data_IF_234208097553
#
_entry.id   IF_234208097553
#
_cell.length_a   1.000
_cell.length_b   1.000
_cell.length_c   1.000
_cell.angle_alpha   90.00
_cell.angle_beta   90.00
_cell.angle_gamma   90.00
#
_symmetry.space_group_name_H-M   'P 1'
#
loop_
_entity.id
_entity.type
_entity.pdbx_description
1 polymer ?
#
# COMPACT_ATOMS: atom_id res chain seq x y z
N UNK A 1 40.49 -3.77 -17.00
CA UNK A 1 39.82 -2.20 -16.67
C UNK A 1 39.34 -1.35 -17.23
N UNK A 2 38.00 -1.32 -17.29
CA UNK A 2 36.72 -1.04 -18.44
C UNK A 2 36.63 0.35 -17.02
N UNK A 3 36.85 1.63 -17.37
CA UNK A 3 36.40 2.83 -16.68
C UNK A 3 34.28 2.91 -17.12
N UNK A 4 34.18 3.27 -15.58
CA UNK A 4 32.29 3.50 -15.46
C UNK A 4 32.29 4.32 -16.03
N UNK A 5 30.71 3.88 -17.05
CA UNK A 5 30.27 4.74 -18.33
C UNK A 5 29.21 6.00 -17.75
N UNK A 6 29.20 6.16 -15.86
CA UNK A 6 28.59 6.89 -15.39
C UNK A 6 29.10 8.56 -15.92
N UNK A 7 30.14 8.62 -15.59
CA UNK A 7 30.95 10.16 -15.89
C UNK A 7 30.71 10.82 -17.14
N UNK A 8 29.56 10.21 -17.81
CA UNK A 8 29.75 10.72 -19.45
C UNK A 8 28.48 12.12 -19.53
N UNK A 9 27.92 12.17 -18.14
CA UNK A 9 26.86 13.10 -18.69
C UNK A 9 26.83 14.57 -17.64
N UNK A 10 27.74 14.48 -16.94
CA UNK A 10 27.93 15.72 -16.03
C UNK A 10 29.37 16.50 -16.87
N UNK A 11 28.92 17.15 -17.47
CA UNK A 11 30.15 18.21 -17.97
C UNK A 11 30.21 19.32 -16.77
N UNK A 12 31.23 19.73 -16.53
CA UNK A 12 31.97 20.54 -15.84
C UNK A 12 31.18 22.12 -15.88
N UNK A 13 30.09 22.12 -14.99
CA UNK A 13 29.76 23.64 -14.55
C UNK A 13 27.94 23.48 -13.55
N UNK A 14 28.26 23.05 -12.65
CA UNK A 14 26.93 23.52 -11.51
C UNK A 14 27.11 22.42 -10.74
N UNK A 15 27.26 23.04 -9.18
CA UNK A 15 26.70 22.06 -8.27
C UNK A 15 25.38 21.50 -8.09
N UNK A 16 24.74 20.52 -8.25
CA UNK A 16 23.31 20.39 -8.17
C UNK A 16 22.54 21.24 -7.16
N UNK A 17 21.83 21.76 -7.96
CA UNK A 17 20.93 23.23 -7.17
C UNK A 17 20.20 22.63 -6.19
N UNK A 18 20.14 23.57 -5.22
CA UNK A 18 19.32 23.17 -3.94
C UNK A 18 17.73 22.26 -4.49
N UNK A 19 17.37 21.25 -3.76
CA UNK A 19 16.45 20.99 -3.83
C UNK A 19 15.21 21.77 -3.42
N UNK A 20 14.12 22.28 -4.07
CA UNK A 20 13.08 23.30 -4.16
C UNK A 20 11.59 22.66 -4.51
N UNK A 21 10.71 23.24 -3.78
CA UNK A 21 9.31 22.81 -4.30
C UNK A 21 8.84 22.97 -6.05
N UNK A 22 9.86 23.55 -6.62
CA UNK A 22 10.09 23.83 -8.28
C UNK A 22 10.94 23.08 -8.45
N UNK A 23 11.80 22.78 -8.25
CA UNK A 23 12.68 21.55 -8.75
C UNK A 23 11.57 19.90 -8.75
N UNK A 24 10.78 19.73 -8.00
CA UNK A 24 9.94 18.67 -7.91
C UNK A 24 9.39 18.77 -8.90
N UNK A 25 8.96 19.38 -9.67
CA UNK A 25 8.24 19.52 -10.89
C UNK A 25 9.14 19.92 -12.61
N UNK A 26 9.96 20.56 -12.42
CA UNK A 26 11.29 20.64 -13.56
C UNK A 26 12.36 19.97 -13.62
N UNK A 27 13.06 19.35 -12.68
CA UNK A 27 13.71 18.06 -12.99
C UNK A 27 12.98 16.78 -13.44
N UNK A 28 13.13 15.83 -14.17
CA UNK A 28 12.34 15.13 -14.85
C UNK A 28 13.26 13.74 -15.47
N UNK A 29 13.36 12.81 -14.51
CA UNK A 29 14.36 11.92 -14.89
C UNK A 29 13.01 10.99 -15.42
N UNK A 30 13.50 11.10 -17.01
CA UNK A 30 12.47 9.93 -17.75
C UNK A 30 13.33 8.54 -17.98
N UNK A 31 13.38 8.22 -16.26
CA UNK A 31 13.79 6.35 -16.56
C UNK A 31 12.97 5.30 -17.37
N UNK A 32 13.84 5.20 -18.89
CA UNK A 32 13.08 5.45 -19.65
C UNK A 32 11.91 3.86 -19.69
N UNK A 33 12.52 2.93 -18.63
CA UNK A 33 11.57 1.67 -18.13
C UNK A 33 10.34 1.61 -17.38
N UNK A 34 10.46 2.65 -16.17
CA UNK A 34 9.35 2.51 -15.48
C UNK A 34 8.67 3.52 -16.17
N UNK A 35 8.90 4.67 -17.00
CA UNK A 35 7.63 5.49 -17.70
C UNK A 35 6.90 4.23 -18.12
N UNK A 36 7.40 3.43 -18.69
CA UNK A 36 7.12 2.66 -19.76
C UNK A 36 5.79 1.67 -19.08
N UNK A 37 6.26 1.03 -18.18
CA UNK A 37 5.67 0.33 -17.39
C UNK A 37 4.59 0.99 -16.69
N UNK A 38 4.86 2.59 -16.23
CA UNK A 38 3.82 3.08 -15.99
C UNK A 38 2.44 3.45 -16.83
N UNK A 39 3.17 3.64 -18.09
CA UNK A 39 2.12 4.06 -19.36
C UNK A 39 1.50 3.00 -19.58
N UNK A 40 1.96 2.02 -19.82
CA UNK A 40 1.45 0.28 -20.32
C UNK A 40 0.07 0.01 -18.83
N UNK A 41 0.81 0.32 -17.48
CA UNK A 41 -0.22 -0.25 -16.52
C UNK A 41 -1.26 0.52 -16.49
N UNK A 42 -1.50 2.03 -16.81
CA UNK A 42 -2.60 2.93 -17.24
C UNK A 42 -3.33 2.66 -18.01
N UNK A 43 -2.41 2.31 -19.16
CA UNK A 43 -3.36 2.09 -21.01
C UNK A 43 -4.61 0.66 -20.76
N UNK A 44 -3.54 -0.57 -19.98
CA UNK A 44 -4.37 -1.47 -19.78
C UNK A 44 -5.21 -1.69 -18.54
N UNK A 45 -4.97 -0.50 -17.75
CA UNK A 45 -6.10 -0.52 -16.60
C UNK A 45 -7.20 0.47 -17.38
N UNK A 46 -6.93 1.09 -18.29
CA UNK A 46 -8.16 2.66 -18.94
C UNK A 46 -8.90 1.36 -20.49
N UNK A 47 -8.44 0.75 -21.10
CA UNK A 47 -8.83 0.01 -21.72
C UNK A 47 -9.75 -1.08 -21.17
N UNK A 48 -9.63 -2.17 -19.87
CA UNK A 48 -10.02 -2.88 -18.92
C UNK A 48 -11.71 -2.02 -19.04
N UNK A 49 -11.17 -0.74 -17.76
CA UNK A 49 -12.45 -0.13 -17.62
C UNK A 49 -13.37 0.49 -18.93
N UNK A 50 -13.03 0.77 -20.27
CA UNK A 50 -13.23 1.53 -21.78
C UNK A 50 -14.41 -0.11 -22.15
N UNK A 51 -13.53 -1.14 -22.03
CA UNK A 51 -14.16 -2.44 -22.83
C UNK A 51 -15.43 -3.10 -21.75
N UNK A 52 -15.32 -2.78 -20.46
CA UNK A 52 -16.29 -2.85 -19.87
C UNK A 52 -17.36 -2.30 -19.88
N UNK A 53 -17.17 -0.91 -20.11
CA UNK A 53 -18.77 0.18 -20.12
C UNK A 53 -18.98 -0.30 -21.56
N UNK A 54 -18.14 -0.53 -22.47
CA UNK A 54 -18.92 -0.90 -23.88
C UNK A 54 -19.59 -2.06 -23.58
N UNK A 55 -19.61 -2.95 -22.48
CA UNK A 55 -20.61 -4.21 -22.57
C UNK A 55 -21.61 -3.46 -21.64
N UNK A 56 -22.10 -2.22 -21.27
CA UNK A 56 -23.03 -1.76 -20.68
C UNK A 56 -22.76 -2.01 -18.90
N UNK A 57 -21.86 -2.54 -18.23
CA UNK A 57 -21.29 -2.76 -16.96
C UNK A 57 -21.10 -1.39 -16.62
N UNK A 58 -21.01 -0.89 -15.45
CA UNK A 58 -20.75 -0.01 -14.52
C UNK A 58 -19.46 -0.34 -13.77
N UNK A 59 -18.85 0.50 -13.80
CA UNK A 59 -17.21 0.87 -12.94
C UNK A 59 -17.42 2.13 -12.54
N UNK A 60 -16.66 2.11 -10.97
CA UNK A 60 -17.24 2.97 -10.18
C UNK A 60 -15.90 3.80 -10.74
N UNK A 61 -16.00 5.19 -11.01
CA UNK A 61 -14.97 6.13 -11.33
C UNK A 61 -14.35 6.36 -9.95
N UNK A 62 -14.45 6.13 -8.95
CA UNK A 62 -13.49 6.47 -7.42
C UNK A 62 -12.33 5.41 -7.94
N UNK A 63 -12.56 3.95 -8.26
CA UNK A 63 -11.62 3.01 -8.31
C UNK A 63 -10.46 3.28 -9.37
N UNK A 64 -11.19 4.14 -10.59
CA UNK A 64 -10.22 4.85 -12.15
C UNK A 64 -9.28 5.56 -11.26
N UNK A 65 -9.60 6.97 -10.28
CA UNK A 65 -9.14 8.26 -9.81
C UNK A 65 -8.56 7.15 -8.57
N UNK A 66 -8.59 6.38 -8.30
CA UNK A 66 -7.64 5.70 -7.18
C UNK A 66 -6.65 4.74 -8.05
N UNK A 67 -6.92 3.91 -8.88
CA UNK A 67 -5.85 3.76 -9.11
C UNK A 67 -4.64 4.48 -10.24
N UNK A 68 -5.54 5.28 -11.08
CA UNK A 68 -4.44 5.70 -11.94
C UNK A 68 -3.98 6.92 -11.64
N UNK A 69 -4.56 8.24 -11.47
CA UNK A 69 -3.85 9.26 -10.87
C UNK A 69 -3.88 9.19 -9.36
N UNK A 70 -4.23 7.97 -8.54
CA UNK A 70 -3.78 7.99 -7.21
C UNK A 70 -2.44 7.14 -7.20
N UNK A 71 -2.53 6.09 -7.51
CA UNK A 71 -1.38 4.79 -7.73
C UNK A 71 -0.29 5.03 -8.18
N UNK A 72 -1.02 5.02 -9.51
CA UNK A 72 0.41 5.20 -10.80
C UNK A 72 0.85 6.50 -10.69
N UNK A 73 -0.19 7.17 -10.57
CA UNK A 73 0.36 9.38 -10.93
C UNK A 73 1.45 8.99 -8.91
N UNK A 74 1.26 8.64 -7.90
CA UNK A 74 2.49 8.67 -7.37
C UNK A 74 3.59 8.03 -7.16
N UNK A 75 2.86 6.78 -7.95
CA UNK A 75 4.69 6.59 -8.33
C UNK A 75 5.03 7.22 -9.30
N UNK A 76 4.81 7.84 -10.37
CA UNK A 76 4.92 8.74 -11.63
C UNK A 76 6.21 9.96 -10.92
N UNK A 77 5.21 10.61 -9.81
CA UNK A 77 5.88 11.29 -9.02
C UNK A 77 7.18 11.55 -7.96
N UNK A 78 7.04 9.47 -7.44
CA UNK A 78 8.12 9.08 -6.82
C UNK A 78 9.42 9.23 -7.52
N UNK A 79 9.49 8.32 -8.65
CA UNK A 79 10.15 7.84 -9.99
C UNK A 79 10.64 8.78 -11.22
N UNK A 80 10.15 9.64 -11.49
CA UNK A 80 9.92 10.44 -12.75
C UNK A 80 10.20 12.02 -12.46
N UNK A 81 10.02 12.64 -10.88
CA UNK A 81 9.70 13.90 -10.70
C UNK A 81 11.70 14.31 -9.99
N UNK A 82 11.21 15.58 -9.62
CA UNK A 82 12.91 15.97 -9.19
C UNK A 82 12.83 15.10 -7.76
N UNK A 83 12.15 14.22 -7.68
CA UNK A 83 12.28 13.20 -6.14
C UNK A 83 13.24 12.23 -6.53
N UNK A 84 12.98 11.17 -8.08
CA UNK A 84 13.75 10.34 -8.58
C UNK A 84 15.06 11.29 -8.70
N UNK A 85 15.13 12.79 -9.46
CA UNK A 85 16.36 13.18 -9.27
C UNK A 85 16.67 13.13 -8.36
N UNK A 86 16.65 13.38 -6.90
CA UNK A 86 17.45 13.42 -5.99
C UNK A 86 17.37 12.54 -4.99
N UNK A 87 17.35 11.67 -5.16
CA UNK A 87 16.84 10.13 -4.02
C UNK A 87 18.72 9.45 -3.90
N UNK A 88 19.18 9.55 -4.97
CA UNK A 88 20.43 9.40 -4.93
C UNK A 88 21.68 10.88 -4.14
N UNK A 89 21.26 11.90 -4.33
CA UNK A 89 22.01 12.99 -3.57
C UNK A 89 21.39 13.20 -2.79
N UNK A 90 19.77 12.94 -1.96
CA UNK A 90 19.39 13.06 -0.68
C UNK A 90 18.57 12.16 0.08
N UNK A 91 19.15 11.79 1.35
CA UNK A 91 18.45 10.64 2.06
C UNK A 91 17.02 11.21 2.18
N UNK A 92 16.78 12.41 2.30
CA UNK A 92 15.54 13.01 2.86
C UNK A 92 14.58 12.68 1.90
N UNK A 93 14.61 12.68 0.11
CA UNK A 93 13.83 12.69 -0.99
C UNK A 93 14.23 11.02 -0.75
N UNK A 94 14.99 10.23 -0.61
CA UNK A 94 15.23 8.93 -0.77
C UNK A 94 13.87 8.38 0.05
N UNK A 95 14.27 8.82 1.63
CA UNK A 95 13.06 8.75 2.18
C UNK A 95 11.34 8.89 1.64
N UNK A 96 11.04 10.27 1.42
CA UNK A 96 9.80 10.45 0.67
C UNK A 96 9.61 9.66 -0.29
N UNK A 97 10.62 9.34 -1.31
CA UNK A 97 10.34 8.14 -2.42
C UNK A 97 10.09 6.94 -1.77
N UNK A 98 10.94 6.45 -1.08
CA UNK A 98 10.39 5.13 -0.13
C UNK A 98 9.15 4.91 0.06
N UNK A 99 8.66 6.20 1.03
CA UNK A 99 6.99 6.13 1.73
C UNK A 99 6.10 6.31 0.86
N UNK A 100 6.33 6.79 -1.02
CA UNK A 100 5.59 6.62 -1.74
C UNK A 100 5.03 5.37 -2.44
N UNK A 101 6.25 4.95 -2.65
CA UNK A 101 6.43 3.65 -3.06
C UNK A 101 6.06 2.15 -2.49
N UNK A 102 6.47 2.16 -1.08
CA UNK A 102 5.98 1.55 -0.43
C UNK A 102 4.78 1.13 0.74
N UNK A 103 3.87 2.74 0.66
CA UNK A 103 2.87 2.54 1.34
C UNK A 103 1.99 3.62 0.07
N UNK A 104 1.62 4.51 -0.35
CA UNK A 104 0.66 5.31 -0.84
C UNK A 104 0.53 4.98 -2.06
N UNK A 105 1.53 4.35 -2.84
CA UNK A 105 1.05 3.95 -4.29
C UNK A 105 0.18 2.78 -3.75
N UNK A 106 1.23 1.80 -3.51
CA UNK A 106 0.53 0.21 -3.29
C UNK A 106 -1.43 0.39 -2.70
N UNK A 107 -1.53 1.39 -1.43
CA UNK A 107 -2.63 1.09 -0.92
C UNK A 107 -3.82 1.91 -1.84
N UNK A 108 -3.05 3.21 -2.66
CA UNK A 108 -4.18 3.72 -3.54
C UNK A 108 -4.32 2.88 -5.13
N UNK A 109 -3.16 2.05 -5.27
CA UNK A 109 -3.43 0.43 -6.31
C UNK A 109 -4.63 -0.08 -5.99
N UNK A 110 -4.45 -0.32 -4.63
CA UNK A 110 -5.30 -1.78 -3.88
C UNK A 110 -7.24 -1.13 -4.14
N UNK A 111 -7.06 0.01 -4.05
CA UNK A 111 -8.55 0.22 -4.11
C UNK A 111 -9.09 0.46 -5.64
N UNK A 112 -7.74 0.38 -6.11
CA UNK A 112 -8.22 0.68 -7.92
C UNK A 112 -9.14 -0.41 -8.11
N UNK A 113 -9.21 -1.90 -7.75
CA UNK A 113 -9.62 -2.96 -7.52
C UNK A 113 -9.21 -3.88 -9.41
N UNK A 114 -8.00 -3.59 -9.35
CA UNK A 114 -7.24 -3.69 -10.77
C UNK A 114 -7.44 -5.26 -11.35
N UNK A 115 -7.45 -6.38 -9.96
CA UNK A 115 -7.30 -7.69 -10.32
C UNK A 115 -8.91 -7.84 -10.58
N UNK A 116 -9.75 -7.63 -10.16
CA UNK A 116 -10.66 -7.35 -10.39
C UNK A 116 -11.41 -7.29 -12.34
N UNK A 117 -10.62 -5.83 -12.01
CA UNK A 117 -10.94 -5.47 -13.30
C UNK A 117 -10.13 -6.36 -14.28
N UNK A 118 -9.35 -7.12 -14.33
CA UNK A 118 -8.64 -7.57 -15.30
C UNK A 118 -9.55 -9.07 -15.07
N UNK A 119 -9.55 -10.01 -13.99
CA UNK A 119 -10.84 -11.22 -14.37
C UNK A 119 -12.21 -10.79 -15.20
N UNK A 120 -12.41 -9.84 -15.29
CA UNK A 120 -14.07 -9.36 -15.58
C UNK A 120 -13.71 -8.99 -17.52
N UNK A 121 -12.37 -8.47 -17.54
CA UNK A 121 -12.50 -7.81 -18.99
C UNK A 121 -11.52 -8.73 -20.07
N UNK A 122 -10.46 -9.87 -19.43
CA UNK A 122 -9.74 -10.33 -19.99
C UNK A 122 -10.66 -12.05 -20.80
N UNK A 123 -9.92 -11.96 -21.89
CA UNK A 123 -10.34 -13.53 -22.85
C UNK A 123 -9.94 -14.29 -21.85
N UNK A 124 -10.27 -15.53 -22.09
CA UNK A 124 -10.26 -16.97 -20.96
C UNK A 124 -8.79 -17.52 -21.23
N UNK A 125 -7.85 -17.37 -22.28
CA UNK A 125 -6.58 -18.08 -21.77
C UNK A 125 -5.87 -17.14 -20.75
N UNK A 126 -5.77 -15.62 -20.83
CA UNK A 126 -4.93 -15.09 -19.84
C UNK A 126 -5.97 -14.90 -18.23
N UNK A 127 -6.87 -14.78 -18.58
CA UNK A 127 -7.84 -15.00 -17.22
C UNK A 127 -7.44 -16.46 -16.26
N UNK A 128 -7.47 -17.48 -17.41
CA UNK A 128 -6.87 -18.77 -16.47
C UNK A 128 -5.47 -18.80 -16.36
N UNK A 129 -4.60 -18.20 -16.50
CA UNK A 129 -3.55 -18.05 -16.02
C UNK A 129 -3.17 -16.79 -14.77
N UNK A 130 -4.27 -16.08 -14.91
CA UNK A 130 -3.95 -14.96 -13.41
C UNK A 130 -4.77 -16.11 -12.59
N UNK A 131 -6.02 -16.17 -12.40
CA UNK A 131 -6.89 -17.21 -11.76
C UNK A 131 -5.50 -18.41 -11.04
N UNK A 132 -4.69 -19.61 -12.25
CA UNK A 132 -3.64 -20.35 -11.93
C UNK A 132 -3.00 -19.69 -10.82
N UNK A 133 -2.08 -18.56 -11.41
CA UNK A 133 -1.27 -17.41 -10.59
C UNK A 133 -1.58 -17.26 -8.75
N UNK A 134 -2.75 -16.77 -9.23
CA UNK A 134 -3.75 -15.93 -7.63
C UNK A 134 -3.80 -17.03 -7.02
N UNK A 135 -4.34 -18.61 -7.48
CA UNK A 135 -4.39 -20.31 -6.59
C UNK A 135 -3.06 -20.44 -6.31
N UNK A 136 -2.11 -20.32 -6.70
CA UNK A 136 -1.09 -20.67 -6.64
C UNK A 136 -0.61 -20.85 -4.82
N UNK A 137 0.03 -22.36 -4.57
CA UNK A 137 0.56 -22.57 -3.25
C UNK A 137 1.86 -21.52 -3.19
N UNK A 138 2.74 -20.72 -4.18
CA UNK A 138 3.49 -19.58 -3.82
C UNK A 138 2.81 -18.33 -3.68
N UNK A 139 1.83 -18.24 -4.33
CA UNK A 139 1.40 -16.62 -4.21
C UNK A 139 0.37 -16.82 -2.79
N UNK A 140 -0.22 -17.50 -2.39
CA UNK A 140 -0.58 -17.65 -1.23
C UNK A 140 -0.07 -17.67 0.12
N UNK A 141 0.99 -18.33 -0.21
CA UNK A 141 2.50 -17.96 0.88
C UNK A 141 2.64 -16.31 1.21
N UNK A 142 3.26 -15.66 -0.30
CA UNK A 142 4.16 -14.53 0.11
C UNK A 142 2.90 -13.61 0.31
N UNK A 143 1.94 -14.13 0.14
CA UNK A 143 0.12 -13.06 -0.08
C UNK A 143 -0.25 -13.35 1.71
N UNK A 144 0.62 -14.54 2.35
CA UNK A 144 -0.33 -14.93 3.66
C UNK A 144 0.19 -13.06 4.76
N UNK A 145 -0.45 -12.58 5.22
CA UNK A 145 -1.14 -11.92 5.99
C UNK A 145 0.65 -11.47 6.77
N UNK A 146 0.47 -12.63 7.42
CA UNK A 146 1.83 -12.74 8.71
C UNK A 146 3.31 -12.48 7.56
N UNK A 147 4.13 -12.73 6.31
CA UNK A 147 4.47 -13.38 5.30
C UNK A 147 4.58 -11.74 4.85
N UNK A 148 3.64 -11.31 4.47
CA UNK A 148 3.50 -9.91 4.03
C UNK A 148 3.75 -9.00 4.74
N UNK A 149 3.62 -8.69 6.31
CA UNK A 149 3.76 -8.14 7.22
C UNK A 149 5.44 -8.35 7.70
N UNK A 150 6.08 -9.46 7.84
CA UNK A 150 7.13 -9.74 7.76
C UNK A 150 8.17 -8.74 7.02
N UNK A 151 8.08 -9.51 5.15
CA UNK A 151 8.30 -8.46 4.60
C UNK A 151 8.77 -6.97 4.46
N UNK A 152 7.58 -6.55 4.81
CA UNK A 152 7.15 -4.78 4.74
C UNK A 152 7.79 -5.11 6.41
N UNK A 153 8.06 -4.94 7.19
CA UNK A 153 9.05 -4.57 8.61
C UNK A 153 10.68 -4.91 8.38
N UNK A 154 10.70 -6.00 7.75
CA UNK A 154 12.38 -6.42 7.53
C UNK A 154 12.90 -5.72 6.50
N UNK A 155 12.45 -5.28 5.52
CA UNK A 155 12.64 -5.12 4.11
C UNK A 155 13.71 -3.57 4.57
N UNK A 156 12.63 -2.81 5.31
CA UNK A 156 13.62 -1.21 5.46
C UNK A 156 14.67 -1.44 6.26
N UNK A 157 14.35 -2.20 7.54
CA UNK A 157 15.65 -2.96 8.19
C UNK A 157 16.94 -3.15 7.75
N UNK A 158 16.41 -4.25 6.63
CA UNK A 158 17.60 -4.74 5.58
C UNK A 158 17.97 -3.89 4.67
N UNK A 159 17.51 -2.71 4.10
CA UNK A 159 18.04 -2.08 3.26
C UNK A 159 19.00 -0.74 4.69
N UNK A 160 18.44 -0.22 5.21
CA UNK A 160 19.56 0.67 6.41
C UNK A 160 20.46 0.07 6.81
N UNK A 161 20.16 -0.81 7.68
CA UNK A 161 21.09 -1.49 8.64
C UNK A 161 21.77 -2.75 8.40
N UNK A 162 22.00 -3.06 6.60
CA UNK A 162 23.33 -3.89 5.81
C UNK A 162 24.02 -2.33 4.74
N UNK A 163 24.52 -3.98 4.08
CA UNK A 163 25.39 -3.02 2.78
C UNK A 163 24.53 -2.75 1.67
N UNK A 164 23.27 -2.75 1.98
CA UNK A 164 22.34 -2.76 0.86
C UNK A 164 21.60 -1.65 0.01
N UNK A 165 21.64 -0.85 0.89
CA UNK A 165 21.57 0.90 0.31
C UNK A 165 22.91 1.48 -0.31
N UNK A 166 24.08 1.19 0.66
CA UNK A 166 25.20 1.51 -0.39
C UNK A 166 25.34 1.30 -1.49
N UNK A 167 25.16 0.05 -1.89
CA UNK A 167 25.17 -0.75 -3.08
C UNK A 167 23.88 -0.34 -4.22
N UNK A 168 22.76 0.31 -3.65
CA UNK A 168 21.55 0.97 -4.64
C UNK A 168 22.09 2.24 -5.07
N UNK A 169 23.09 2.99 -4.47
CA UNK A 169 24.20 4.34 -4.42
C UNK A 169 24.59 4.09 -5.58
N UNK A 170 25.55 2.82 -6.07
CA UNK A 170 26.18 2.10 -7.35
C UNK A 170 25.93 1.48 -8.21
N UNK A 171 25.24 0.83 -8.03
CA UNK A 171 24.48 -0.39 -9.20
C UNK A 171 23.00 0.48 -9.48
N UNK A 172 22.65 1.15 -10.31
CA UNK A 172 21.18 1.35 -11.16
C UNK A 172 20.18 0.20 -11.12
N UNK A 173 20.78 -0.98 -11.34
CA UNK A 173 20.14 -2.43 -11.27
C UNK A 173 19.64 -2.64 -10.34
N UNK A 174 20.60 -2.57 -8.83
CA UNK A 174 20.09 -2.42 -7.52
C UNK A 174 18.66 -1.62 -6.91
N UNK A 175 19.30 -0.58 -7.68
CA UNK A 175 18.63 0.94 -7.63
C UNK A 175 17.29 0.86 -7.81
N UNK A 176 17.02 0.33 -8.90
CA UNK A 176 15.48 -0.40 -10.18
C UNK A 176 14.88 -1.41 -9.33
N UNK A 177 15.82 -2.47 -8.53
CA UNK A 177 15.31 -3.80 -8.55
C UNK A 177 14.52 -3.20 -6.88
N UNK A 178 15.45 -2.14 -5.92
CA UNK A 178 14.86 -2.04 -4.67
C UNK A 178 13.88 -0.91 -4.85
N UNK A 179 13.42 -0.77 -5.99
CA UNK A 179 11.88 0.53 -6.30
C UNK A 179 11.01 -0.04 -6.29
N UNK A 180 11.17 -1.67 -7.17
CA UNK A 180 10.19 -2.40 -7.80
C UNK A 180 10.02 -3.08 -5.88
N UNK A 181 10.98 -4.18 -5.39
CA UNK A 181 10.50 -4.56 -4.41
C UNK A 181 9.75 -3.88 -3.30
N UNK A 182 9.96 -2.34 -3.30
CA UNK A 182 9.02 -2.09 -2.45
C UNK A 182 7.37 -1.46 -2.77
N UNK A 183 7.58 -1.42 -4.09
CA UNK A 183 6.01 -1.45 -4.40
C UNK A 183 5.61 -3.08 -4.26
N UNK A 184 6.24 -4.01 -4.51
CA UNK A 184 5.99 -5.31 -4.51
C UNK A 184 5.33 -5.45 -2.97
N UNK A 185 6.32 -5.57 -2.01
CA UNK A 185 6.78 -5.57 -0.66
C UNK A 185 4.86 -4.73 -0.07
N UNK A 186 5.20 -3.51 -0.56
CA UNK A 186 4.23 -2.47 -0.39
C UNK A 186 2.22 -3.30 -0.66
N UNK A 187 2.56 -3.49 -1.81
CA UNK A 187 1.48 -4.45 -2.50
C UNK A 187 0.75 -5.47 -1.89
N UNK A 188 1.66 -6.47 -1.07
CA UNK A 188 1.66 -7.78 -0.54
C UNK A 188 1.28 -7.40 0.64
N UNK A 189 1.79 -6.17 1.21
CA UNK A 189 1.14 -6.07 2.63
C UNK A 189 -0.58 -4.92 2.54
N UNK A 190 -0.79 -4.15 2.01
CA UNK A 190 -1.58 -3.03 2.09
C UNK A 190 -2.56 -3.97 1.19
N UNK A 191 -2.34 -4.70 0.06
CA UNK A 191 -3.89 -4.94 -0.99
C UNK A 191 -5.06 -6.17 -0.23
N UNK A 192 -4.05 -7.23 0.96
CA UNK A 192 -5.11 -8.19 1.79
C UNK A 192 -5.92 -7.32 3.12
N UNK A 193 -5.25 -5.88 3.40
CA UNK A 193 -6.10 -4.89 4.38
C UNK A 193 -6.52 -4.41 3.56
N UNK A 194 -6.82 -3.71 2.72
CA UNK A 194 -7.27 -2.65 2.14
C UNK A 194 -8.38 -2.83 0.77
N UNK A 195 -7.25 -3.65 0.20
CA UNK A 195 -7.97 -3.59 -1.26
C UNK A 195 -9.22 -4.07 -1.49
N UNK A 196 -9.57 -3.63 -2.50
CA UNK A 196 -11.29 -4.07 -2.89
C UNK A 196 -10.86 -5.41 -3.59
N UNK A 197 -9.85 -6.42 -3.76
CA UNK A 197 -9.95 -7.17 -4.79
C UNK A 197 -10.31 -8.69 -4.02
N UNK A 198 -10.90 -9.49 -4.65
CA UNK A 198 -10.93 -10.97 -4.07
C UNK A 198 -10.26 -11.25 -3.62
N UNK A 199 -8.91 -11.53 -2.32
CA UNK A 199 -8.12 -12.42 -2.13
C UNK A 199 -8.77 -13.43 -1.36
N UNK A 200 -7.61 -14.23 -1.28
CA UNK A 200 -7.88 -15.61 -0.53
C UNK A 200 -7.79 -15.34 1.12
N UNK A 201 -8.37 -15.55 1.90
CA UNK A 201 -7.77 -15.70 3.14
C UNK A 201 -7.76 -13.98 3.95
N UNK A 202 -9.06 -13.20 3.79
CA UNK A 202 -9.31 -11.96 4.26
C UNK A 202 -9.35 -12.17 5.70
N UNK A 203 -7.90 -11.54 6.66
CA UNK A 203 -8.29 -11.50 7.71
C UNK A 203 -9.58 -10.62 8.80
N UNK A 204 -10.17 -10.91 9.23
CA UNK A 204 -11.34 -10.11 10.08
C UNK A 204 -10.63 -8.83 10.23
N UNK A 205 -11.49 -7.70 10.63
CA UNK A 205 -11.06 -5.99 11.06
C UNK A 205 -10.22 -5.65 12.18
N UNK A 206 -10.23 -6.73 13.05
CA UNK A 206 -9.57 -6.75 14.60
C UNK A 206 -8.38 -7.09 14.11
N UNK A 207 -8.15 -8.25 13.53
CA UNK A 207 -6.79 -8.29 13.31
C UNK A 207 -5.60 -7.50 12.44
N UNK A 208 -6.64 -6.91 11.35
CA UNK A 208 -6.17 -5.87 10.13
C UNK A 208 -5.41 -4.52 11.21
N UNK A 209 -6.79 -4.19 12.01
CA UNK A 209 -5.98 -2.63 12.97
C UNK A 209 -4.91 -3.65 13.74
N UNK A 210 -5.15 -4.62 14.41
CA UNK A 210 -3.81 -4.87 15.19
C UNK A 210 -2.41 -5.17 14.65
N UNK A 211 -2.88 -5.60 13.52
CA UNK A 211 -1.30 -5.75 12.36
C UNK A 211 -1.29 -4.64 11.86
N UNK A 212 -1.42 -3.78 11.96
CA UNK A 212 -0.97 -1.87 11.56
C UNK A 212 -0.94 -1.78 13.12
N UNK A 213 -1.20 -1.70 13.68
CA UNK A 213 -1.09 -0.71 15.20
C UNK A 213 0.58 -1.25 15.86
N UNK A 214 0.79 -3.17 15.68
CA UNK A 214 1.91 -3.55 16.04
C UNK A 214 3.38 -2.92 14.97
N UNK A 215 2.83 -2.61 13.42
CA UNK A 215 3.63 -1.88 12.49
C UNK A 215 4.01 -0.81 12.55
N UNK A 216 3.30 -0.30 13.40
CA UNK A 216 4.05 1.35 14.01
C UNK A 216 4.87 1.08 14.81
N UNK A 217 5.08 1.19 15.75
CA UNK A 217 6.05 1.29 17.00
C UNK A 217 7.52 0.47 16.06
N UNK A 218 7.21 -0.85 15.04
CA UNK A 218 8.29 -0.87 14.36
C UNK A 218 9.07 -0.46 13.38
N UNK A 219 8.37 0.82 12.62
CA UNK A 219 8.60 1.28 11.84
C UNK A 219 9.06 2.88 12.24
N UNK A 220 8.47 3.14 13.37
CA UNK A 220 9.07 4.17 14.26
C UNK A 220 10.01 4.21 14.73
N UNK A 221 10.78 2.70 15.75
CA UNK A 221 11.81 2.59 15.98
C UNK A 221 13.09 2.62 15.08
N UNK A 222 13.11 1.91 13.47
CA UNK A 222 13.70 2.06 12.74
C UNK A 222 13.83 4.27 11.95
N UNK A 223 12.82 4.42 12.39
CA UNK A 223 12.84 6.16 12.10
C UNK A 223 13.89 6.87 13.03
N UNK A 224 13.99 6.34 14.09
CA UNK A 224 14.39 7.00 15.35
C UNK A 224 15.71 6.04 15.45
N UNK A 225 16.02 5.13 15.26
CA UNK A 225 17.80 4.57 15.03
C UNK A 225 18.08 5.18 14.21
N UNK A 226 18.15 5.42 12.50
CA UNK A 226 18.37 6.44 11.46
C UNK A 226 18.76 7.52 12.04
N UNK A 227 17.68 8.56 12.37
CA UNK A 227 17.49 9.84 13.12
C UNK A 227 19.06 10.31 14.20
N UNK A 228 19.26 9.06 15.46
CA UNK A 228 19.98 8.94 16.08
C UNK A 228 21.30 8.09 15.82
N UNK A 229 21.66 7.60 14.77
CA UNK A 229 22.63 6.77 14.01
C UNK A 229 24.00 7.69 14.05
N UNK A 230 24.84 7.51 15.03
CA UNK A 230 26.61 8.29 15.35
C UNK A 230 27.06 7.76 13.82
N UNK A 231 26.88 6.52 13.35
CA UNK A 231 27.64 6.09 12.01
C UNK A 231 26.47 7.11 10.65
N UNK A 232 26.89 7.54 9.86
CA UNK A 232 26.36 7.44 8.20
C UNK A 232 26.08 6.71 7.82
N UNK A 233 24.77 6.86 7.56
CA UNK A 233 24.72 5.22 5.96
C UNK A 233 25.18 6.23 4.84
N UNK A 234 25.81 5.09 4.04
CA UNK A 234 26.60 5.57 2.91
C UNK A 234 27.26 6.78 3.23
N UNK A 235 27.85 6.83 3.98
CA UNK A 235 28.75 8.42 4.25
C UNK A 235 29.91 8.86 2.93
N UNK A 236 30.87 7.71 2.93
CA UNK A 236 31.48 7.96 1.33
C UNK A 236 31.05 8.74 0.54
N UNK A 237 30.03 8.31 0.11
CA UNK A 237 29.12 8.66 -1.18
C UNK A 237 28.76 9.96 -0.82
N UNK A 238 28.17 10.50 -0.08
CA UNK A 238 27.38 11.89 0.45
C UNK A 238 28.41 12.86 0.86
N UNK A 239 29.79 12.75 1.11
CA UNK A 239 30.24 13.23 1.74
C UNK A 239 31.40 13.16 0.18
N UNK A 240 31.50 12.47 -0.52
CA UNK A 240 31.85 12.47 -2.10
C UNK A 240 30.97 13.64 -2.74
N UNK A 241 29.55 13.86 -2.87
CA UNK A 241 28.65 14.54 -3.48
C UNK A 241 29.48 16.39 -2.89
N UNK A 242 29.93 16.89 -1.79
CA UNK A 242 30.29 17.70 -1.47
C UNK A 242 29.39 18.59 -1.93
N UNK A 243 28.09 18.97 -1.95
CA UNK A 243 27.49 19.65 -1.47
C UNK A 243 27.39 20.84 -0.06
N UNK A 244 27.37 22.01 -0.71
CA UNK A 244 28.20 23.42 -0.27
C UNK A 244 26.52 23.63 0.97
N UNK A 245 25.59 23.45 0.32
CA UNK A 245 24.03 24.05 0.38
C UNK A 245 23.32 22.38 1.90
N UNK A 246 23.58 21.29 2.46
CA UNK A 246 23.36 20.56 3.39
C UNK A 246 23.91 19.42 3.80
N UNK A 247 23.81 19.77 5.19
CA UNK A 247 25.09 18.61 5.60
C UNK A 247 24.27 17.09 5.80
N UNK A 248 25.20 15.97 5.22
CA UNK A 248 24.61 14.51 5.02
C UNK A 248 23.98 14.23 6.24
N UNK A 249 24.26 14.60 7.57
CA UNK A 249 23.81 14.34 8.83
C UNK A 249 22.35 14.95 9.50
N UNK A 250 22.65 16.00 8.91
CA UNK A 250 21.44 16.44 8.58
C UNK A 250 19.74 16.18 8.08
N UNK A 251 20.35 15.64 6.84
CA UNK A 251 19.29 15.46 5.91
C UNK A 251 19.25 13.80 6.04
N UNK A 252 20.22 13.44 7.05
CA UNK A 252 19.60 11.70 7.21
C UNK A 252 19.12 11.67 8.57
N UNK A 253 19.43 12.81 9.58
CA UNK A 253 18.39 12.83 10.65
C UNK A 253 16.90 13.33 9.93
N UNK A 254 16.68 14.18 8.77
CA UNK A 254 15.36 14.67 8.70
C UNK A 254 14.91 13.42 8.35
N UNK A 255 15.69 12.46 6.94
CA UNK A 255 15.29 11.19 6.36
C UNK A 255 14.42 10.34 7.52
N UNK A 256 15.41 9.98 9.16
CA UNK A 256 14.80 8.96 9.76
C UNK A 256 13.36 9.87 10.31
N UNK A 257 13.53 10.95 10.66
CA UNK A 257 12.63 11.64 10.98
C UNK A 257 10.85 11.55 10.33
N UNK A 258 10.98 11.78 8.89
CA UNK A 258 10.29 11.40 7.81
C UNK A 258 9.93 10.11 7.82
N UNK A 259 10.35 8.89 8.03
CA UNK A 259 10.47 7.33 8.14
C UNK A 259 9.24 7.26 9.48
N UNK A 260 10.00 7.93 10.58
CA UNK A 260 8.73 8.04 11.43
C UNK A 260 7.35 8.38 11.34
N UNK A 261 7.55 9.69 10.97
CA UNK A 261 6.23 10.65 10.88
C UNK A 261 5.13 10.29 9.99
N UNK A 262 5.11 10.12 8.50
CA UNK A 262 4.99 9.48 8.02
C UNK A 262 3.80 8.09 7.72
N UNK A 263 4.85 7.37 8.17
CA UNK A 263 4.16 5.87 8.52
C UNK A 263 3.32 5.96 9.56
N UNK A 264 3.43 6.46 10.88
CA UNK A 264 2.21 7.01 11.58
C UNK A 264 1.45 7.45 11.58
N UNK A 265 1.41 8.27 10.42
CA UNK A 265 0.70 9.13 9.80
C UNK A 265 -0.53 8.61 8.83
N UNK A 266 0.01 7.66 8.20
CA UNK A 266 -0.94 6.39 7.43
C UNK A 266 -1.38 5.62 7.63
N UNK A 267 -0.88 5.66 8.84
CA UNK A 267 -1.11 4.13 10.18
C UNK A 267 -2.03 3.88 10.50
N UNK A 268 -2.41 5.74 11.14
CA UNK A 268 -3.32 6.56 11.66
C UNK A 268 -4.95 6.31 10.86
N UNK A 269 -4.38 6.45 9.96
CA UNK A 269 -5.49 7.55 8.65
C UNK A 269 -5.95 5.49 8.13
N UNK A 270 -5.21 5.08 7.96
CA UNK A 270 -5.60 3.22 7.43
C UNK A 270 -6.27 2.62 9.07
N UNK A 271 -6.03 2.78 9.98
CA UNK A 271 -6.64 2.67 11.34
C UNK A 271 -8.20 3.22 11.73
N UNK A 272 -8.17 4.24 11.08
CA UNK A 272 -9.34 5.03 11.26
C UNK A 272 -10.34 4.38 9.64
N UNK A 273 -9.30 4.16 9.27
CA UNK A 273 -10.57 3.04 8.00
C UNK A 273 -11.07 1.76 8.03
N UNK A 274 -9.91 1.08 9.11
CA UNK A 274 -10.55 0.01 9.26
C UNK A 274 -11.40 -0.09 10.57
N UNK A 275 -11.26 0.50 11.49
CA UNK A 275 -12.45 1.00 12.28
C UNK A 275 -13.95 1.21 12.07
N UNK A 276 -13.71 2.38 11.04
CA UNK A 276 -14.99 2.97 10.10
C UNK A 276 -15.72 1.66 9.11
N UNK A 277 -14.78 0.93 8.85
CA UNK A 277 -15.26 -0.20 7.55
C UNK A 277 -15.82 -1.59 8.66
N UNK A 278 -15.21 -1.83 10.38
CA UNK A 278 -15.36 -3.02 11.06
C UNK A 278 -16.95 -2.24 11.36
N UNK A 279 -16.95 -1.30 11.97
CA UNK A 279 -18.60 -0.42 12.45
C UNK A 279 -19.73 -1.03 11.71
N UNK A 280 -19.18 0.04 10.27
CA UNK A 280 -20.26 -0.71 8.88
C UNK A 280 -20.85 -1.84 9.01
N UNK A 281 -19.64 -2.83 8.87
CA UNK A 281 -20.10 -4.41 8.80
C UNK A 281 -20.59 -4.93 10.18
N UNK A 282 -20.15 -4.29 10.92
CA UNK A 282 -21.22 -4.93 12.03
C UNK A 282 -22.44 -4.45 12.36
N UNK A 283 -22.90 -3.47 11.80
CA UNK A 283 -24.39 -2.64 11.38
C UNK A 283 -24.98 -3.27 10.57
N UNK A 284 -24.52 -3.54 9.17
CA UNK A 284 -25.21 -4.48 8.63
C UNK A 284 -25.18 -5.78 8.61
N UNK A 285 -24.55 -6.98 9.68
CA UNK A 285 -24.61 -7.81 10.04
C UNK A 285 -25.83 -8.16 11.25
N UNK A 286 -25.82 -7.18 12.30
CA UNK A 286 -27.02 -6.89 13.09
C UNK A 286 -28.50 -6.55 12.32
N UNK A 287 -28.38 -5.71 11.28
CA UNK A 287 -29.40 -5.66 10.49
C UNK A 287 -29.95 -6.70 9.59
N UNK A 288 -28.82 -7.85 9.45
CA UNK A 288 -30.05 -9.23 8.94
C UNK A 288 -29.74 -10.19 9.84
N UNK A 289 -29.14 -9.85 11.07
CA UNK A 289 -29.48 -11.30 12.13
C UNK A 289 -30.83 -10.34 12.32
N UNK A 290 -30.96 -8.77 12.80
CA UNK A 290 -32.81 -8.79 13.18
C UNK A 290 -33.64 -9.28 12.01
N UNK A 291 -33.55 -9.39 11.23
CA UNK A 291 -34.62 -9.42 9.85
C UNK A 291 -34.22 -11.24 9.88
N UNK A 292 -33.35 -11.51 10.01
CA UNK A 292 -33.43 -13.23 10.54
C UNK A 292 -34.53 -13.44 11.43
N UNK A 293 -34.52 -13.20 12.89
CA UNK A 293 -35.07 -13.13 13.48
C UNK A 293 -36.48 -12.69 13.68
N UNK A 294 -36.75 -12.23 13.04
CA UNK A 294 -38.19 -11.43 12.54
C UNK A 294 -38.97 -12.67 11.74
N UNK A 295 -38.33 -13.19 10.91
CA UNK A 295 -38.20 -13.95 10.18
C UNK A 295 -39.23 -15.42 10.86
N UNK A 296 -38.14 -15.80 11.34
CA UNK A 296 -37.60 -16.70 12.42
C UNK A 296 -38.74 -17.32 13.16
N UNK A 297 -38.93 -15.97 14.03
CA UNK A 297 -39.34 -16.01 15.66
C UNK A 297 -40.82 -14.81 15.32
N UNK A 298 -41.43 -14.88 14.14
CA UNK A 298 -42.11 -13.76 14.27
C UNK A 298 -43.10 -12.99 15.64
N UNK A 299 -42.92 -12.26 15.53
CA UNK A 299 -43.18 -11.33 17.20
C UNK A 299 -44.44 -12.21 17.93
N UNK A 300 -45.82 -13.01 17.35
CA UNK A 300 -46.36 -13.82 17.97
C UNK A 300 -46.21 -15.21 18.53
N UNK A 301 -45.31 -15.70 17.67
CA UNK A 301 -44.84 -16.89 18.54
C UNK A 301 -44.15 -16.37 19.62
N UNK A 302 -43.13 -15.51 19.78
CA UNK A 302 -42.43 -15.25 20.88
C UNK A 302 -43.50 -14.78 21.93
N UNK A 303 -44.15 -13.79 21.54
CA UNK A 303 -45.49 -13.13 22.56
C UNK A 303 -45.86 -14.97 22.91
N UNK A 304 -46.62 -15.57 22.11
CA UNK A 304 -47.79 -16.62 22.32
C UNK A 304 -46.63 -17.70 22.93
N UNK A 305 -45.39 -17.95 23.29
CA UNK A 305 -44.50 -18.67 24.06
C UNK A 305 -44.44 -17.88 25.65
N UNK A 306 -44.21 -16.96 25.10
CA UNK A 306 -43.87 -16.08 26.88
C UNK A 306 -45.64 -16.17 27.30
N UNK A 307 -46.85 -15.82 26.77
CA UNK A 307 -47.99 -15.80 27.14
C UNK A 307 -48.82 -16.96 27.62
N UNK A 308 -47.86 -18.19 26.90
CA UNK A 308 -48.41 -19.42 27.70
C UNK A 308 -47.35 -19.78 28.52
N UNK A 309 -46.18 -19.20 28.61
CA UNK A 309 -45.59 -19.37 29.76
C UNK A 309 -45.91 -19.15 31.12
N UNK A 310 -46.34 -17.75 30.75
CA UNK A 310 -47.55 -16.86 31.94
C UNK A 310 -48.57 -17.68 32.66
N UNK A 311 -49.63 -18.24 31.65
CA UNK A 311 -50.55 -18.75 32.04
C UNK A 311 -50.29 -19.83 32.82
N UNK A 312 -49.25 -20.91 32.41
CA UNK A 312 -48.54 -21.89 33.29
C UNK A 312 -48.32 -21.13 34.61
N UNK A 313 -47.63 -20.40 34.91
CA UNK A 313 -47.64 -19.53 36.27
C UNK A 313 -48.57 -19.21 36.90
N UNK A 314 -49.48 -18.59 36.40
CA UNK A 314 -50.57 -17.87 36.99
C UNK A 314 -52.17 -19.20 37.42
N UNK A 315 -51.47 -20.10 36.81
CA UNK A 315 -52.51 -21.43 37.50
C UNK A 315 -53.71 -21.58 36.29
N UNK A 316 -53.61 -21.07 35.04
CA UNK A 316 -54.85 -20.77 34.68
C UNK A 316 -54.99 -21.51 33.31
N UNK A 317 -55.90 -22.41 32.89
CA UNK A 317 -55.47 -23.24 31.65
C UNK A 317 -55.78 -22.56 30.57
N UNK A 318 -55.22 -22.25 29.73
CA UNK A 318 -55.29 -21.65 28.09
C UNK A 318 -56.15 -22.31 27.50
N UNK A 319 -56.52 -21.12 27.04
CA UNK A 319 -58.42 -21.42 26.43
C UNK A 319 -57.91 -21.39 25.00
N UNK A 320 -57.64 -22.61 24.20
CA UNK A 320 -57.48 -22.47 22.64
C UNK A 320 -59.18 -22.22 22.00
N UNK A 321 -59.03 -21.22 21.95
CA UNK A 321 -60.62 -20.59 20.58
C UNK A 321 -60.04 -20.81 19.31
N UNK A 322 -60.62 -22.01 18.69
CA UNK A 322 -60.82 -21.93 17.00
C UNK A 322 -61.43 -21.42 16.73
#
# INVERSE_FOLDING_TARGET
>A
MSAPTALTSISASSELAPFTPATLFTAANLDQWMAIALVAAAGLYLYGVHKLRARGDRWPIGRTLAFVPGGLGIVAVATLSGLGTYDDTLFSAHMIQHMLLSMVGPILMALGAPVTLALRTLPAKPKSWLLKFLHSRYFRLISHPLIAFTFFIATPYALYLSGWYPATLTSTWLHEFTHVHFMVVGSLFFWPLIGLDPLPGRWPYPARALMMIISMPLHAVLGVIIMQMAGRIATAYYEGLNLSWISPEMDQQVGGGLLWASGDLISLLMLAAFVTQWIRSDERTAARIDRQLDRTTGEDNALEAYNAHLARLAGRPVTDQR
#
